data_IF_451535102207
#
_entry.id   IF_451535102207
#
_cell.length_a   1.000
_cell.length_b   1.000
_cell.length_c   1.000
_cell.angle_alpha   90.00
_cell.angle_beta   90.00
_cell.angle_gamma   90.00
#
_symmetry.space_group_name_H-M   'P 1'
#
loop_
_entity.id
_entity.type
_entity.pdbx_description
1 polymer ?
#
# COMPACT_ATOMS: atom_id res chain seq x y z
N UNK A 1 -21.28 -19.25 4.39
CA UNK A 1 -19.97 -18.55 4.94
C UNK A 1 -19.15 -17.43 3.95
N UNK A 2 -18.71 -18.03 2.61
CA UNK A 2 -18.52 -17.16 1.86
C UNK A 2 -19.38 -15.30 2.02
N UNK A 3 -20.42 -15.31 1.98
CA UNK A 3 -21.31 -14.17 1.88
C UNK A 3 -20.93 -12.73 2.92
N UNK A 4 -20.49 -13.34 4.47
CA UNK A 4 -20.20 -12.24 5.43
C UNK A 4 -18.88 -12.05 5.18
N UNK A 5 -18.10 -12.57 4.79
CA UNK A 5 -16.37 -11.89 4.41
C UNK A 5 -16.63 -11.43 3.57
N UNK A 6 -17.34 -11.50 2.38
CA UNK A 6 -17.38 -10.15 1.42
C UNK A 6 -18.38 -9.01 1.63
N UNK A 7 -18.94 -8.92 2.96
CA UNK A 7 -19.29 -7.93 3.60
C UNK A 7 -18.53 -6.88 4.48
N UNK A 8 -17.67 -8.06 5.01
CA UNK A 8 -16.66 -6.99 5.94
C UNK A 8 -15.04 -6.61 4.98
N UNK A 9 -15.08 -7.23 3.66
CA UNK A 9 -13.84 -6.62 2.63
C UNK A 9 -14.57 -5.76 1.86
N UNK A 10 -16.06 -5.14 2.10
CA UNK A 10 -16.74 -4.94 0.62
C UNK A 10 -15.97 -2.87 1.22
N UNK A 11 -16.26 -2.49 0.09
CA UNK A 11 -16.36 -1.15 -0.11
C UNK A 11 -17.36 -0.03 0.86
N UNK A 12 -16.84 0.42 2.09
CA UNK A 12 -17.73 1.13 2.77
C UNK A 12 -18.01 0.32 3.70
N UNK A 13 -17.19 -0.55 4.78
CA UNK A 13 -17.59 -1.59 5.52
C UNK A 13 -16.20 -0.51 6.58
N UNK A 14 -16.52 -0.71 7.60
CA UNK A 14 -15.89 0.06 9.09
C UNK A 14 -14.32 -0.61 8.82
N UNK A 15 -13.96 -1.59 8.85
CA UNK A 15 -12.80 -2.16 8.43
C UNK A 15 -12.15 -1.55 7.00
N UNK A 16 -13.13 -1.04 5.96
CA UNK A 16 -12.19 -0.76 4.97
C UNK A 16 -11.65 0.85 5.12
N UNK A 17 -12.61 1.45 5.76
CA UNK A 17 -12.39 2.95 6.01
C UNK A 17 -11.73 3.42 6.83
N UNK A 18 -11.20 2.52 7.94
CA UNK A 18 -10.36 2.06 8.81
C UNK A 18 -9.09 1.78 8.10
N UNK A 19 -8.79 1.01 7.05
CA UNK A 19 -7.91 0.17 6.61
C UNK A 19 -7.32 1.97 5.72
N UNK A 20 -8.70 1.92 4.98
CA UNK A 20 -8.30 3.32 4.13
C UNK A 20 -7.36 4.77 4.71
N UNK A 21 -7.73 4.97 5.89
CA UNK A 21 -7.52 5.91 6.80
C UNK A 21 -5.63 5.48 7.51
N UNK A 22 -5.48 4.59 7.80
CA UNK A 22 -4.21 4.03 7.86
C UNK A 22 -3.16 3.98 6.51
N UNK A 23 -4.09 3.44 5.54
CA UNK A 23 -2.78 3.74 4.12
C UNK A 23 -2.90 4.94 3.62
N UNK A 24 -3.33 5.93 3.97
CA UNK A 24 -3.11 7.33 4.27
C UNK A 24 -2.35 7.84 4.59
N UNK A 25 -2.47 7.85 6.06
CA UNK A 25 -1.36 8.04 7.07
C UNK A 25 -0.03 7.39 7.05
N UNK A 26 0.23 6.55 6.16
CA UNK A 26 1.09 5.44 6.60
C UNK A 26 2.26 6.37 5.94
N UNK A 27 3.39 5.90 6.34
CA UNK A 27 4.71 6.76 5.61
C UNK A 27 6.04 6.13 6.58
N UNK A 28 5.54 4.51 6.46
CA UNK A 28 6.84 3.90 6.85
C UNK A 28 7.63 4.16 8.18
N UNK A 29 7.74 4.89 8.86
CA UNK A 29 8.55 4.81 9.94
C UNK A 29 7.40 5.07 11.49
N UNK A 30 5.91 5.03 11.27
CA UNK A 30 5.33 5.24 12.29
C UNK A 30 5.81 3.96 13.10
N UNK A 31 5.59 4.09 14.37
CA UNK A 31 6.16 3.06 15.79
C UNK A 31 4.76 2.73 15.95
N UNK A 32 3.96 3.61 16.10
CA UNK A 32 2.56 3.32 16.29
C UNK A 32 1.82 1.90 15.54
N UNK A 33 0.99 1.23 16.97
CA UNK A 33 0.58 0.41 16.40
C UNK A 33 -0.98 0.15 15.73
N UNK A 34 -1.40 0.15 14.97
CA UNK A 34 -2.87 0.66 14.85
C UNK A 34 -3.87 -0.55 14.73
N UNK A 35 -4.91 -0.68 15.11
CA UNK A 35 -6.17 -1.60 15.51
C UNK A 35 -7.03 -1.63 14.20
N UNK A 36 -7.41 -3.09 14.36
CA UNK A 36 -8.02 -2.98 12.73
C UNK A 36 -9.67 -3.35 13.29
N UNK A 37 -10.60 -2.88 13.70
CA UNK A 37 -11.76 -4.19 13.63
C UNK A 37 -11.85 -5.00 12.35
N UNK A 38 -11.63 -6.25 13.11
CA UNK A 38 -11.81 -7.00 11.87
C UNK A 38 -12.85 -8.70 12.59
N UNK A 39 -14.04 -8.85 12.91
CA UNK A 39 -14.41 -9.75 14.01
C UNK A 39 -13.94 -10.94 13.16
N UNK A 40 -13.56 -12.03 13.53
CA UNK A 40 -12.90 -13.26 13.28
C UNK A 40 -14.03 -14.51 13.66
N UNK A 41 -14.66 -15.13 13.47
CA UNK A 41 -15.85 -15.83 14.29
C UNK A 41 -14.69 -17.26 14.30
N UNK A 42 -14.00 -17.78 13.22
CA UNK A 42 -13.76 -19.20 13.69
C UNK A 42 -12.01 -19.20 13.98
N UNK A 43 -11.42 -17.87 14.68
CA UNK A 43 -10.44 -17.67 15.68
C UNK A 43 -10.50 -17.67 16.51
N UNK A 44 -9.55 -18.62 17.11
CA UNK A 44 -9.64 -18.47 18.87
C UNK A 44 -8.53 -17.87 19.16
N UNK A 45 -9.08 -17.56 20.21
CA UNK A 45 -7.32 -17.01 21.40
C UNK A 45 -6.05 -17.64 21.34
N UNK A 46 -4.98 -16.97 20.63
CA UNK A 46 -3.90 -17.90 20.56
C UNK A 46 -3.37 -18.51 19.87
N UNK A 47 -4.33 -18.24 18.49
CA UNK A 47 -4.37 -19.45 17.24
C UNK A 47 -2.93 -18.94 16.51
N UNK A 48 -2.28 -20.38 16.44
CA UNK A 48 -0.15 -19.53 16.45
C UNK A 48 -0.57 -18.61 14.82
N UNK A 49 -1.30 -18.86 13.73
CA UNK A 49 -1.51 -18.18 12.89
C UNK A 49 -1.58 -16.91 13.08
N UNK A 50 -2.16 -15.98 14.02
CA UNK A 50 -2.63 -15.05 14.39
C UNK A 50 -2.94 -14.44 15.29
N UNK A 51 -1.21 -14.45 16.08
CA UNK A 51 -0.78 -13.74 17.16
C UNK A 51 -1.47 -12.80 18.09
N UNK A 52 -2.10 -11.85 16.97
CA UNK A 52 -1.88 -10.43 16.69
C UNK A 52 -3.48 -9.83 16.87
N UNK A 53 -4.66 -11.08 17.01
CA UNK A 53 -5.76 -10.84 16.84
C UNK A 53 -6.51 -10.96 18.93
N UNK A 54 -6.84 -10.31 18.96
CA UNK A 54 -7.51 -9.75 20.12
C UNK A 54 -9.41 -10.12 19.69
N UNK A 55 -10.33 -11.27 19.98
CA UNK A 55 -11.25 -12.01 20.26
C UNK A 55 -12.09 -11.43 20.80
N UNK A 56 -11.61 -10.85 21.95
CA UNK A 56 -12.32 -9.88 23.41
C UNK A 56 -13.01 -8.91 22.49
N UNK A 57 -12.22 -8.28 21.42
CA UNK A 57 -12.68 -6.78 21.61
C UNK A 57 -13.06 -6.87 19.64
N UNK A 58 -12.45 -7.93 18.71
CA UNK A 58 -12.49 -8.46 17.48
C UNK A 58 -12.09 -7.75 17.12
N UNK A 59 -10.26 -7.06 17.15
CA UNK A 59 -9.53 -6.64 16.47
C UNK A 59 -8.15 -6.88 16.20
N UNK A 60 -7.56 -6.84 15.03
CA UNK A 60 -6.44 -6.73 15.00
C UNK A 60 -5.50 -5.87 15.19
N UNK A 61 -4.30 -6.11 15.86
CA UNK A 61 -3.16 -5.42 16.25
C UNK A 61 -2.18 -4.78 14.87
N UNK A 62 -2.08 -4.37 14.65
CA UNK A 62 -0.48 -4.47 12.87
C UNK A 62 0.31 -3.30 13.45
N UNK A 63 1.53 -3.86 13.25
CA UNK A 63 2.57 -2.85 13.82
C UNK A 63 3.10 -2.29 12.14
N UNK A 64 3.96 -1.51 12.35
CA UNK A 64 4.96 -0.34 11.45
C UNK A 64 5.10 -1.98 10.45
N UNK A 65 5.88 -2.71 10.66
CA UNK A 65 6.31 -3.92 10.33
C UNK A 65 5.69 -4.34 9.24
N UNK A 66 4.07 -4.81 10.03
CA UNK A 66 2.95 -5.91 9.04
C UNK A 66 2.53 -5.09 7.95
N UNK A 67 1.98 -3.64 7.96
CA UNK A 67 1.92 -3.10 6.96
C UNK A 67 2.93 -2.60 6.16
N UNK A 68 4.41 -2.48 6.53
CA UNK A 68 5.14 -2.72 5.26
C UNK A 68 5.62 -4.19 4.22
N UNK A 69 5.16 -4.93 5.36
CA UNK A 69 5.11 -6.24 4.81
C UNK A 69 3.69 -6.51 3.78
N UNK A 70 2.68 -5.52 3.99
CA UNK A 70 1.34 -5.72 3.33
C UNK A 70 2.16 -4.74 1.65
N UNK A 71 2.76 -3.52 1.74
CA UNK A 71 2.91 -2.32 0.86
C UNK A 71 3.74 -2.84 0.37
N UNK A 72 5.14 -3.70 0.81
CA UNK A 72 6.26 -3.40 -0.27
C UNK A 72 6.20 -4.37 -1.34
N UNK A 73 5.28 -5.61 -1.47
CA UNK A 73 5.21 -6.64 -2.58
C UNK A 73 4.95 -5.82 -3.24
N UNK A 74 4.00 -5.16 -3.33
CA UNK A 74 3.04 -4.29 -4.30
C UNK A 74 3.76 -3.47 -4.74
N UNK A 75 4.29 -1.99 -4.03
CA UNK A 75 5.18 -1.01 -4.25
C UNK A 75 6.67 -1.68 -5.51
N UNK A 76 6.78 -2.65 -5.31
CA UNK A 76 8.19 -3.43 -5.67
C UNK A 76 7.46 -3.87 -7.16
N UNK A 77 6.79 -4.53 -7.20
CA UNK A 77 5.62 -4.71 -8.37
C UNK A 77 5.24 -3.58 -9.26
N UNK A 78 4.82 -2.69 -8.70
CA UNK A 78 4.86 -1.22 -9.70
C UNK A 78 6.04 -0.60 -9.86
N UNK A 79 7.00 -0.30 -8.94
CA UNK A 79 8.55 0.22 -9.54
C UNK A 79 9.04 -0.64 -11.21
N UNK A 80 9.00 -2.08 -10.88
CA UNK A 80 9.46 -3.09 -11.71
C UNK A 80 8.55 -2.60 -12.96
N UNK A 81 7.28 -2.46 -13.21
CA UNK A 81 6.26 -2.28 -14.39
C UNK A 81 7.14 -1.02 -15.19
N UNK A 82 7.11 0.28 -14.19
CA UNK A 82 7.73 1.50 -14.27
C UNK A 82 9.07 1.19 -15.05
N UNK A 83 10.38 0.26 -14.31
CA UNK A 83 11.21 0.30 -14.93
C UNK A 83 11.31 -0.72 -16.19
N UNK A 84 10.42 -1.45 -16.62
CA UNK A 84 9.99 -2.40 -17.53
C UNK A 84 9.72 -1.39 -18.58
N UNK A 85 8.99 -0.37 -18.39
CA UNK A 85 8.16 0.70 -19.75
C UNK A 85 9.20 1.70 -19.79
N UNK A 86 9.96 1.97 -19.35
CA UNK A 86 11.36 2.86 -19.44
C UNK A 86 12.07 2.04 -20.32
N UNK A 87 12.85 0.71 -20.08
CA UNK A 87 13.59 -0.22 -20.64
C UNK A 87 12.94 -0.23 -22.43
N UNK A 88 11.47 -0.35 -22.23
CA UNK A 88 11.19 -0.65 -23.66
C UNK A 88 10.97 0.54 -24.66
N UNK A 89 10.37 2.09 -23.88
CA UNK A 89 10.71 3.13 -24.58
C UNK A 89 11.88 3.19 -25.27
N UNK A 90 12.75 3.06 -24.45
CA UNK A 90 14.32 3.87 -25.23
C UNK A 90 14.80 2.83 -26.00
N UNK A 91 14.24 1.31 -25.93
CA UNK A 91 14.49 0.77 -26.93
C UNK A 91 14.65 0.59 -28.30
N UNK A 92 12.76 0.95 -28.30
CA UNK A 92 11.55 1.23 -29.54
C UNK A 92 12.14 2.58 -29.92
N UNK A 93 12.12 3.61 -29.21
CA UNK A 93 12.22 5.21 -29.86
C UNK A 93 13.44 5.74 -29.46
N UNK A 94 13.77 5.19 -28.50
CA UNK A 94 15.24 5.86 -28.07
C UNK A 94 14.82 7.25 -27.25
N UNK A 95 13.84 6.94 -26.52
CA UNK A 95 13.43 8.17 -25.41
C UNK A 95 13.23 8.15 -24.56
N UNK A 96 13.56 8.67 -23.19
CA UNK A 96 13.58 8.59 -22.11
C UNK A 96 12.59 9.14 -21.62
N UNK A 97 11.36 8.93 -21.12
CA UNK A 97 10.98 8.90 -20.15
C UNK A 97 10.82 10.11 -19.26
N UNK A 98 10.43 11.27 -19.26
CA UNK A 98 10.65 12.15 -18.66
C UNK A 98 9.49 12.75 -17.47
N UNK A 99 8.50 12.61 -17.72
CA UNK A 99 7.25 12.32 -16.21
C UNK A 99 7.13 11.41 -16.04
N UNK A 100 6.50 10.89 -14.57
CA UNK A 100 5.31 9.98 -13.98
C UNK A 100 4.20 11.19 -13.23
N UNK A 101 2.97 10.34 -14.15
CA UNK A 101 2.37 10.92 -13.46
C UNK A 101 1.27 10.04 -12.56
N UNK A 102 1.09 10.59 -11.50
CA UNK A 102 0.77 9.24 -10.22
C UNK A 102 -0.94 9.96 -10.21
N UNK A 103 -1.94 9.44 -11.05
CA UNK A 103 -3.24 9.51 -10.54
C UNK A 103 -4.36 8.23 -9.80
N UNK A 104 -5.07 9.19 -9.06
CA UNK A 104 -6.05 8.92 -8.26
C UNK A 104 -5.52 8.87 -6.76
N UNK A 105 -6.49 8.32 -5.40
CA UNK A 105 -6.18 8.09 -4.17
C UNK A 105 -5.12 7.50 -4.00
N UNK A 106 -4.36 6.65 -4.58
CA UNK A 106 -3.00 5.73 -4.06
C UNK A 106 -1.95 6.78 -4.59
N UNK A 107 -1.82 8.21 -4.68
CA UNK A 107 -0.74 8.73 -4.47
C UNK A 107 -0.86 9.65 -3.01
N UNK A 108 -2.15 9.41 -2.40
CA UNK A 108 -1.94 10.36 -0.87
C UNK A 108 -1.47 9.71 0.07
N UNK A 109 -0.60 8.86 0.00
CA UNK A 109 0.14 8.05 1.12
C UNK A 109 1.52 8.78 0.86
N UNK A 110 2.25 8.97 1.98
CA UNK A 110 2.99 9.68 1.92
C UNK A 110 4.05 8.58 1.70
N UNK A 111 4.24 7.24 2.26
CA UNK A 111 4.84 6.02 1.65
C UNK A 111 5.31 5.98 0.52
N UNK A 112 4.03 5.91 -0.43
CA UNK A 112 4.07 4.97 -1.87
C UNK A 112 4.54 6.80 -2.06
N UNK A 113 4.18 8.12 -1.96
CA UNK A 113 4.69 9.34 -2.40
C UNK A 113 6.60 9.18 -2.65
N UNK A 114 6.79 8.81 -0.88
CA UNK A 114 8.43 8.77 -1.44
C UNK A 114 8.94 7.40 -2.44
N UNK A 115 8.86 6.45 -2.03
CA UNK A 115 8.83 5.55 -3.00
C UNK A 115 8.56 5.88 -4.64
N UNK A 116 7.72 6.62 -5.01
CA UNK A 116 7.93 6.82 -6.45
C UNK A 116 8.99 7.98 -6.39
N UNK A 117 8.93 8.99 -5.32
CA UNK A 117 9.91 10.05 -5.83
C UNK A 117 11.34 9.38 -5.78
N UNK A 118 11.76 8.30 -5.10
CA UNK A 118 12.67 7.62 -4.98
C UNK A 118 13.45 6.97 -6.56
N UNK A 119 12.23 6.04 -7.23
CA UNK A 119 12.33 5.41 -8.28
C UNK A 119 12.63 6.65 -9.39
N UNK A 120 11.64 7.97 -9.30
CA UNK A 120 12.02 9.13 -10.20
C UNK A 120 13.43 9.43 -10.05
N UNK A 121 14.30 9.78 -8.76
CA UNK A 121 15.10 10.34 -8.60
C UNK A 121 16.30 9.56 -9.50
N UNK A 122 16.63 8.13 -8.95
CA UNK A 122 17.41 7.26 -9.32
C UNK A 122 18.14 7.60 -11.19
N UNK A 123 17.57 8.29 -12.29
CA UNK A 123 18.29 8.63 -13.57
C UNK A 123 18.77 9.52 -13.48
N UNK A 124 20.03 10.28 -13.58
CA UNK A 124 20.71 11.21 -13.85
C UNK A 124 21.22 11.64 -15.33
N UNK A 125 19.27 11.82 -16.26
CA UNK A 125 19.60 12.00 -17.44
C UNK A 125 18.34 13.08 -17.66
N UNK A 126 17.60 13.18 -16.56
CA UNK A 126 16.20 14.00 -17.02
C UNK A 126 15.68 13.98 -15.37
N UNK A 127 15.00 14.84 -15.06
CA UNK A 127 14.58 15.35 -13.73
C UNK A 127 13.08 14.88 -14.17
N UNK A 128 12.45 13.67 -13.55
CA UNK A 128 11.58 13.33 -13.55
C UNK A 128 10.79 13.93 -12.96
N UNK A 129 10.01 14.44 -13.48
CA UNK A 129 8.27 15.94 -12.70
C UNK A 129 7.20 14.62 -12.38
N UNK A 130 7.15 14.37 -11.04
CA UNK A 130 5.95 13.99 -10.49
C UNK A 130 4.75 14.99 -9.96
N UNK A 131 3.46 14.60 -10.39
CA UNK A 131 2.62 15.65 -10.29
C UNK A 131 1.15 14.72 -10.25
N UNK A 132 0.90 15.31 -9.13
CA UNK A 132 -0.49 14.46 -7.96
C UNK A 132 -1.55 15.04 -9.07
N UNK A 133 -2.64 14.38 -9.62
CA UNK A 133 -4.10 15.38 -10.22
C UNK A 133 -5.14 14.43 -9.35
N UNK A 134 -5.55 15.86 -8.37
CA UNK A 134 -6.72 15.63 -7.49
C UNK A 134 -8.15 16.17 -8.51
#
# INVERSE_FOLDING_TARGET
MRRYWCKMRSHGSVFMKLFEDIRNDFNGTNSKKVNLQLVMKDLQEGDPNCIQYDPEDGEITLTCNDLLACFDPVMRSIIGLIEQQKAAVDKEHGLAITAIVLVGGFGCSPYVWEMMKKCASVNSAGALLLEVLH
#
